data_IF_997330621353
#
_entry.id   IF_997330621353
#
_cell.length_a   1.000
_cell.length_b   1.000
_cell.length_c   1.000
_cell.angle_alpha   90.00
_cell.angle_beta   90.00
_cell.angle_gamma   90.00
#
_symmetry.space_group_name_H-M   'P 1'
#
loop_
_entity.id
_entity.type
_entity.pdbx_description
1 polymer ?
#
# COMPACT_ATOMS: atom_id res chain seq x y z
N UNK A 1 -31.21 -67.45 -25.51
CA UNK A 1 -32.19 -66.67 -25.31
C UNK A 1 -32.10 -65.21 -24.65
N UNK A 2 -31.85 -63.97 -24.87
CA UNK A 2 -31.97 -62.70 -24.21
C UNK A 2 -33.20 -62.46 -23.94
N UNK A 3 -33.60 -62.05 -22.93
CA UNK A 3 -35.00 -61.79 -22.60
C UNK A 3 -34.42 -60.16 -22.17
N UNK A 4 -35.32 -58.98 -22.97
CA UNK A 4 -35.53 -57.81 -22.88
C UNK A 4 -36.42 -57.56 -21.63
N UNK A 5 -36.32 -56.77 -20.75
CA UNK A 5 -37.48 -56.33 -19.85
C UNK A 5 -37.56 -54.38 -20.19
N UNK A 6 -38.69 -54.15 -20.63
CA UNK A 6 -39.35 -53.20 -20.52
C UNK A 6 -38.41 -51.92 -19.69
N UNK A 7 -39.30 -51.03 -20.26
CA UNK A 7 -38.84 -49.54 -19.26
C UNK A 7 -40.38 -48.67 -19.68
N UNK A 8 -40.83 -49.16 -18.68
CA UNK A 8 -42.20 -47.86 -18.37
C UNK A 8 -41.93 -46.59 -18.16
N UNK A 9 -42.21 -45.41 -19.21
CA UNK A 9 -42.23 -44.52 -18.61
C UNK A 9 -43.27 -44.29 -18.08
N UNK A 10 -43.23 -43.06 -16.75
CA UNK A 10 -44.52 -42.50 -15.86
C UNK A 10 -43.92 -41.28 -15.90
N UNK A 11 -44.89 -40.89 -16.29
CA UNK A 11 -45.32 -39.45 -16.36
C UNK A 11 -46.57 -39.00 -14.93
N UNK A 12 -45.78 -38.18 -14.20
CA UNK A 12 -46.84 -37.68 -13.13
C UNK A 12 -46.84 -36.05 -13.24
N UNK A 13 -48.14 -35.76 -13.52
CA UNK A 13 -48.39 -34.57 -13.46
C UNK A 13 -48.09 -33.46 -11.80
N UNK A 14 -47.22 -32.15 -11.32
CA UNK A 14 -47.30 -31.68 -10.64
C UNK A 14 -48.04 -30.07 -11.17
N UNK A 15 -49.31 -30.13 -10.44
CA UNK A 15 -50.28 -28.53 -10.52
C UNK A 15 -50.04 -27.97 -9.10
N UNK A 16 -50.08 -27.10 -9.86
CA UNK A 16 -50.35 -25.58 -8.26
C UNK A 16 -49.66 -25.13 -7.37
N UNK A 17 -49.16 -23.57 -7.39
CA UNK A 17 -49.39 -22.62 -6.82
C UNK A 17 -48.36 -22.43 -5.95
N UNK A 18 -48.01 -21.12 -6.25
CA UNK A 18 -46.58 -20.18 -5.16
C UNK A 18 -46.68 -19.03 -5.80
N UNK A 19 -47.58 -18.06 -5.49
CA UNK A 19 -47.27 -16.97 -6.06
C UNK A 19 -46.59 -15.92 -4.74
N UNK A 20 -45.16 -15.90 -5.42
CA UNK A 20 -44.63 -14.74 -4.32
C UNK A 20 -43.87 -13.78 -5.46
N UNK A 21 -44.57 -12.80 -5.33
CA UNK A 21 -43.96 -11.51 -5.75
C UNK A 21 -42.78 -11.33 -5.30
N UNK A 22 -41.47 -11.36 -5.85
CA UNK A 22 -40.01 -11.01 -5.30
C UNK A 22 -39.82 -9.64 -6.30
N UNK A 23 -40.43 -8.25 -6.03
CA UNK A 23 -40.01 -7.35 -6.29
C UNK A 23 -38.50 -7.13 -6.13
N UNK A 24 -37.74 -6.66 -7.21
CA UNK A 24 -36.79 -5.50 -7.30
C UNK A 24 -34.75 -6.26 -6.64
N UNK A 25 -34.85 -7.48 -7.40
CA UNK A 25 -33.24 -7.30 -6.97
C UNK A 25 -32.71 -5.85 -7.74
N UNK A 26 -32.58 -5.19 -6.73
CA UNK A 26 -31.76 -3.58 -7.71
C UNK A 26 -30.21 -4.54 -7.69
N UNK A 27 -29.78 -3.43 -8.98
CA UNK A 27 -28.23 -4.00 -9.06
C UNK A 27 -28.01 -3.47 -8.15
N UNK A 28 -26.77 -3.87 -7.45
CA UNK A 28 -25.66 -3.71 -6.41
C UNK A 28 -25.59 -2.80 -6.76
N UNK A 29 -25.53 -1.51 -5.55
CA UNK A 29 -24.62 -0.12 -6.30
C UNK A 29 -23.37 -0.03 -5.35
N UNK A 30 -22.51 0.00 -7.00
CA UNK A 30 -21.34 -0.04 -7.01
C UNK A 30 -20.82 1.18 -6.29
N UNK A 31 -20.23 0.63 -5.28
CA UNK A 31 -19.29 2.01 -4.16
C UNK A 31 -18.42 2.85 -5.04
N UNK A 32 -18.31 3.89 -4.97
CA UNK A 32 -17.32 4.63 -5.61
C UNK A 32 -16.17 4.90 -5.20
N UNK A 33 -15.97 4.02 -4.23
CA UNK A 33 -15.21 4.60 -2.93
C UNK A 33 -14.62 3.34 -2.20
N UNK A 34 -13.59 2.65 -3.20
CA UNK A 34 -12.74 1.53 -2.92
C UNK A 34 -11.60 1.56 -1.44
N UNK A 35 -11.20 2.50 -1.05
CA UNK A 35 -10.26 3.56 -0.54
C UNK A 35 -10.92 3.59 0.71
N UNK A 36 -12.21 3.85 1.38
CA UNK A 36 -12.58 3.69 2.89
C UNK A 36 -11.91 4.78 3.97
N UNK A 37 -11.44 6.39 3.12
CA UNK A 37 -11.44 7.70 3.74
C UNK A 37 -12.47 8.28 3.96
N UNK A 38 -13.51 8.14 5.01
CA UNK A 38 -14.26 9.05 5.16
C UNK A 38 -14.83 9.40 6.48
N UNK A 39 -13.88 10.02 7.39
CA UNK A 39 -14.64 11.07 8.17
C UNK A 39 -14.76 10.44 9.97
N UNK A 40 -13.31 10.39 10.23
CA UNK A 40 -13.00 10.09 12.14
C UNK A 40 -12.43 11.52 12.41
N UNK A 41 -13.01 12.16 12.88
CA UNK A 41 -12.44 13.24 13.69
C UNK A 41 -12.11 13.12 14.71
N UNK A 42 -10.91 13.52 15.23
CA UNK A 42 -9.86 13.41 16.05
C UNK A 42 -10.45 13.83 17.28
N UNK A 43 -10.55 12.69 18.60
CA UNK A 43 -10.98 13.35 19.46
C UNK A 43 -9.91 13.92 20.16
N UNK A 44 -10.36 14.49 20.86
CA UNK A 44 -9.05 15.76 21.72
C UNK A 44 -8.63 14.71 22.92
N UNK A 45 -7.68 14.49 23.42
CA UNK A 45 -6.92 14.14 25.01
C UNK A 45 -6.84 15.42 25.36
N UNK A 46 -7.27 15.72 26.69
CA UNK A 46 -7.43 17.09 27.44
C UNK A 46 -6.10 16.65 27.85
N UNK A 47 -4.71 17.76 28.48
CA UNK A 47 -4.16 17.91 29.63
C UNK A 47 -4.42 19.18 30.40
N UNK A 48 -4.66 19.00 31.82
CA UNK A 48 -4.62 20.09 32.62
C UNK A 48 -4.03 20.06 33.83
N UNK A 49 -3.29 21.47 33.96
CA UNK A 49 -2.57 21.63 35.49
C UNK A 49 -1.02 21.95 35.47
N UNK A 50 -0.64 22.82 35.72
CA UNK A 50 0.93 22.73 36.40
C UNK A 50 1.14 24.02 36.75
N UNK A 51 0.68 25.62 37.14
CA UNK A 51 1.25 26.51 37.46
C UNK A 51 2.10 26.48 38.82
N UNK A 52 3.17 27.40 38.86
CA UNK A 52 4.10 27.57 39.63
C UNK A 52 5.64 27.46 39.44
N UNK A 53 6.41 28.67 39.75
CA UNK A 53 6.91 29.89 40.31
C UNK A 53 7.86 30.42 40.27
N UNK A 54 8.05 31.72 40.66
CA UNK A 54 9.03 33.01 40.42
C UNK A 54 10.47 32.94 40.54
N UNK A 55 10.98 33.72 40.43
CA UNK A 55 12.64 34.09 40.87
C UNK A 55 13.81 33.68 40.64
N UNK A 56 14.97 34.15 40.30
CA UNK A 56 15.42 35.49 40.26
C UNK A 56 16.68 35.84 39.43
N UNK A 57 16.44 37.16 38.95
CA UNK A 57 17.59 37.43 38.38
C UNK A 57 19.20 37.18 37.78
N UNK A 58 19.49 37.80 36.83
CA UNK A 58 21.08 38.65 36.72
C UNK A 58 22.20 38.14 35.89
N UNK A 59 22.29 38.43 35.07
CA UNK A 59 23.66 38.36 34.27
C UNK A 59 23.08 38.88 32.68
N UNK A 60 23.61 39.88 32.08
CA UNK A 60 23.86 40.69 31.20
C UNK A 60 24.98 39.91 29.60
N UNK A 61 24.71 39.69 28.57
CA UNK A 61 25.97 40.51 27.99
C UNK A 61 26.56 38.87 27.16
N UNK A 62 26.04 38.79 25.60
CA UNK A 62 26.57 37.66 24.97
C UNK A 62 25.94 38.13 23.86
N UNK A 63 26.82 38.51 22.85
CA UNK A 63 26.86 39.24 20.88
C UNK A 63 26.51 37.98 20.43
N UNK A 64 25.09 37.96 19.14
CA UNK A 64 24.05 37.13 18.54
C UNK A 64 25.49 36.23 17.78
N UNK A 65 25.16 35.53 18.37
CA UNK A 65 24.98 34.27 17.41
C UNK A 65 23.90 34.26 16.15
N UNK A 66 24.34 33.83 15.46
CA UNK A 66 23.29 33.92 14.27
C UNK A 66 22.74 32.42 15.00
N UNK A 67 21.47 31.72 15.09
CA UNK A 67 20.65 30.80 15.13
C UNK A 67 20.62 30.43 13.14
N UNK A 68 21.83 29.63 13.48
CA UNK A 68 21.75 28.49 12.38
C UNK A 68 21.07 27.62 12.83
N UNK A 69 19.73 27.56 12.51
CA UNK A 69 18.68 26.73 12.37
C UNK A 69 19.48 25.44 11.66
N UNK A 70 19.01 24.12 13.10
CA UNK A 70 19.94 23.21 12.87
C UNK A 70 19.70 22.33 11.28
N UNK A 71 20.59 22.43 10.43
CA UNK A 71 21.04 22.09 9.20
C UNK A 71 19.80 20.58 9.19
N UNK A 72 18.84 20.74 8.63
CA UNK A 72 18.30 19.21 8.02
C UNK A 72 19.21 18.69 7.54
N UNK A 73 19.03 16.79 8.96
CA UNK A 73 20.13 16.09 8.17
C UNK A 73 20.47 15.80 7.02
N UNK A 74 21.06 15.62 5.64
CA UNK A 74 21.11 15.58 4.45
C UNK A 74 20.54 14.21 4.12
N UNK A 75 19.23 14.52 3.50
CA UNK A 75 18.82 13.46 3.12
C UNK A 75 19.57 12.37 2.18
N UNK A 76 19.14 10.96 2.40
CA UNK A 76 19.72 10.27 1.93
C UNK A 76 18.84 9.24 1.53
N UNK A 77 19.49 8.32 0.40
CA UNK A 77 18.24 7.61 -0.43
C UNK A 77 17.77 6.75 0.19
N UNK A 78 17.98 5.99 1.53
CA UNK A 78 16.98 5.08 1.99
C UNK A 78 16.22 6.17 2.73
N UNK A 79 14.92 4.83 2.24
CA UNK A 79 13.56 5.55 2.75
C UNK A 79 12.90 4.72 4.05
N UNK A 80 13.03 3.11 4.33
CA UNK A 80 12.99 2.86 5.47
C UNK A 80 13.83 1.74 5.88
N UNK A 81 14.12 1.40 6.82
CA UNK A 81 15.11 0.42 6.93
C UNK A 81 13.80 -0.21 8.52
N UNK A 82 13.27 0.63 8.92
CA UNK A 82 11.71 0.41 10.15
C UNK A 82 12.25 -0.17 11.27
N UNK A 83 13.99 -0.06 11.47
CA UNK A 83 14.58 0.43 13.02
C UNK A 83 14.15 1.20 13.94
N UNK A 84 13.28 2.03 13.36
CA UNK A 84 12.23 2.85 14.42
C UNK A 84 11.32 2.53 15.14
N UNK A 85 10.56 1.16 14.64
CA UNK A 85 10.27 0.41 15.39
C UNK A 85 8.52 0.88 15.15
N UNK A 86 8.21 1.81 13.86
CA UNK A 86 7.16 2.51 13.65
C UNK A 86 6.50 1.98 11.85
N UNK A 87 5.66 2.82 11.46
CA UNK A 87 4.89 2.17 10.28
C UNK A 87 4.97 3.68 9.59
N UNK A 88 5.81 4.73 9.81
CA UNK A 88 6.57 5.76 8.69
C UNK A 88 7.66 6.15 8.73
N UNK A 89 7.47 6.22 7.05
CA UNK A 89 8.86 6.18 6.58
C UNK A 89 9.79 7.51 7.19
N UNK A 90 11.15 6.76 6.49
CA UNK A 90 12.07 8.37 7.29
C UNK A 90 12.02 9.14 6.81
N UNK A 91 11.70 10.29 7.83
CA UNK A 91 11.55 12.34 7.35
C UNK A 91 12.52 12.02 6.89
N UNK A 92 12.53 12.72 5.68
CA UNK A 92 13.63 13.79 4.53
C UNK A 92 13.13 14.70 3.46
N UNK A 93 13.21 16.03 3.30
CA UNK A 93 12.49 16.95 2.96
C UNK A 93 11.22 16.72 2.93
N UNK A 94 10.30 16.83 1.83
CA UNK A 94 8.94 16.48 1.02
C UNK A 94 8.82 15.30 1.88
N UNK A 95 9.63 14.34 2.32
CA UNK A 95 9.26 12.46 2.60
C UNK A 95 8.48 12.39 3.67
N UNK A 96 7.25 12.39 3.81
CA UNK A 96 6.42 12.20 5.15
C UNK A 96 5.16 11.58 4.95
N UNK A 97 5.44 9.84 4.31
CA UNK A 97 4.69 9.14 4.60
C UNK A 97 4.74 7.66 5.64
N UNK A 98 3.84 6.79 5.01
CA UNK A 98 3.39 5.45 5.94
C UNK A 98 3.15 4.37 5.20
N UNK A 99 3.19 3.55 5.67
CA UNK A 99 3.26 2.43 5.37
C UNK A 99 1.91 1.85 5.46
N UNK A 100 0.96 1.06 4.69
CA UNK A 100 -0.30 0.37 4.56
C UNK A 100 -0.09 -0.57 4.07
N UNK A 101 -1.36 -1.25 4.02
CA UNK A 101 -1.77 -2.31 3.07
C UNK A 101 -3.31 -2.63 2.44
N UNK A 102 -3.30 -2.94 1.56
CA UNK A 102 -4.42 -2.80 0.76
C UNK A 102 -4.65 -4.53 0.15
N UNK A 103 -6.36 -4.27 -0.74
CA UNK A 103 -6.73 -5.92 -1.14
C UNK A 103 -7.95 -5.26 -2.03
N UNK A 104 -8.04 -5.92 -3.00
CA UNK A 104 -9.47 -5.82 -3.68
C UNK A 104 -10.51 -6.03 -3.50
N UNK A 105 -10.93 -6.06 -1.78
CA UNK A 105 -12.20 -6.39 -1.23
C UNK A 105 -12.72 -7.52 -1.81
N UNK A 106 -11.84 -8.52 -1.97
CA UNK A 106 -12.89 -10.20 -1.95
C UNK A 106 -13.49 -10.56 -0.59
N UNK A 107 -14.29 -10.74 -0.46
CA UNK A 107 -15.05 -11.45 0.41
C UNK A 107 -14.05 -12.68 1.39
N UNK A 108 -13.96 -13.37 1.04
CA UNK A 108 -12.98 -14.90 1.03
C UNK A 108 -11.90 -14.33 1.10
N UNK A 109 -11.04 -13.27 0.57
CA UNK A 109 -10.00 -12.78 0.98
C UNK A 109 -9.05 -12.62 2.01
N UNK A 110 -8.02 -13.00 2.72
CA UNK A 110 -7.83 -12.94 4.17
C UNK A 110 -6.42 -12.52 3.89
N UNK A 111 -5.82 -10.98 4.64
CA UNK A 111 -4.68 -10.44 4.54
C UNK A 111 -4.13 -10.05 6.14
N UNK A 112 -3.00 -9.97 6.58
CA UNK A 112 -2.45 -9.63 7.44
C UNK A 112 -1.21 -9.13 7.30
N UNK A 113 -0.82 -7.68 7.90
CA UNK A 113 -1.82 -6.55 8.44
C UNK A 113 -3.31 -6.60 7.30
N UNK A 114 -4.65 -6.94 8.14
CA UNK A 114 -5.73 -5.95 7.51
C UNK A 114 -5.62 -4.51 6.89
N UNK A 115 -6.32 -4.65 5.70
CA UNK A 115 -6.45 -2.82 5.42
C UNK A 115 -6.73 -2.25 6.52
N UNK A 116 -6.47 -0.66 6.78
CA UNK A 116 -6.98 0.02 7.14
C UNK A 116 -6.52 -0.12 9.35
N UNK A 117 -5.63 -0.63 9.35
CA UNK A 117 -4.97 -1.44 10.36
C UNK A 117 -3.58 -0.16 10.54
N UNK A 118 -3.07 -0.08 11.83
CA UNK A 118 -1.65 0.17 11.60
C UNK A 118 -0.74 -1.40 11.34
N UNK A 119 -0.04 -0.42 10.71
CA UNK A 119 1.54 -1.06 10.05
C UNK A 119 2.24 -1.02 11.12
N UNK A 120 2.35 -2.30 11.69
CA UNK A 120 3.48 -2.61 12.48
C UNK A 120 5.08 -3.31 11.76
N UNK A 121 5.84 -3.09 11.64
CA UNK A 121 7.42 -3.92 11.52
C UNK A 121 7.34 -5.01 12.35
N UNK A 122 7.71 -6.55 11.74
CA UNK A 122 7.93 -7.24 12.22
C UNK A 122 9.56 -8.08 12.41
N UNK A 123 9.52 -8.58 13.50
CA UNK A 123 11.08 -9.32 13.61
C UNK A 123 11.24 -10.47 13.31
N UNK A 124 12.39 -11.60 12.97
CA UNK A 124 13.34 -10.66 12.37
C UNK A 124 13.65 -9.87 11.05
N UNK A 125 14.47 -9.08 10.93
CA UNK A 125 15.12 -8.22 9.51
C UNK A 125 15.74 -9.07 9.06
N UNK A 126 16.34 -8.18 7.97
CA UNK A 126 17.22 -8.65 7.01
C UNK A 126 19.11 -8.62 7.64
N UNK A 127 19.58 -9.27 7.47
CA UNK A 127 20.70 -9.08 8.36
C UNK A 127 21.14 -8.58 9.29
N UNK A 128 21.30 -7.80 10.34
CA UNK A 128 21.73 -7.19 11.27
C UNK A 128 20.61 -6.34 11.57
N UNK A 129 19.32 -6.13 10.79
CA UNK A 129 18.27 -5.48 11.08
C UNK A 129 16.95 -6.20 12.33
N UNK A 130 16.76 -5.60 12.87
CA UNK A 130 15.86 -6.15 14.14
C UNK A 130 14.32 -6.25 13.35
N UNK A 131 14.09 -5.39 12.35
CA UNK A 131 12.56 -5.71 11.56
C UNK A 131 12.84 -5.20 10.34
N UNK A 132 11.46 -5.73 9.64
CA UNK A 132 11.14 -5.78 8.55
C UNK A 132 9.68 -5.34 7.93
N UNK A 133 9.16 -5.21 7.56
CA UNK A 133 8.17 -5.14 6.82
C UNK A 133 7.32 -6.35 6.02
N UNK A 134 6.19 -6.65 7.01
CA UNK A 134 5.36 -8.34 6.82
C UNK A 134 4.08 -8.34 6.10
N UNK A 135 3.62 -8.97 4.69
CA UNK A 135 2.38 -8.72 4.51
C UNK A 135 2.05 -10.49 4.20
N UNK A 136 0.97 -11.04 4.73
CA UNK A 136 0.98 -12.53 4.38
C UNK A 136 -0.45 -12.40 3.91
N UNK A 137 -1.16 -13.45 3.08
CA UNK A 137 -2.75 -13.25 2.72
C UNK A 137 -2.90 -14.45 1.76
N UNK A 138 -4.03 -14.72 1.10
CA UNK A 138 -4.43 -15.40 0.10
C UNK A 138 -6.40 -15.29 0.01
N UNK A 139 -6.52 -16.02 -1.23
CA UNK A 139 -8.27 -16.03 -1.71
C UNK A 139 -8.60 -14.49 -2.02
N UNK A 140 -7.90 -13.57 -2.52
CA UNK A 140 -8.07 -12.74 -3.43
C UNK A 140 -8.13 -13.53 -5.09
N UNK A 141 -9.04 -12.62 -5.60
CA UNK A 141 -9.81 -13.07 -7.04
C UNK A 141 -10.22 -11.86 -7.97
N UNK A 142 -9.73 -10.87 -7.54
CA UNK A 142 -10.09 -10.03 -8.64
C UNK A 142 -9.05 -9.08 -9.15
N UNK A 143 -8.33 -8.13 -8.17
CA UNK A 143 -6.55 -7.56 -8.92
C UNK A 143 -5.56 -8.49 -7.98
N UNK A 144 -6.08 -8.68 -6.68
CA UNK A 144 -4.75 -9.13 -5.75
C UNK A 144 -4.59 -8.50 -4.22
N UNK A 145 -3.52 -8.14 -3.60
CA UNK A 145 -3.85 -7.94 -2.10
C UNK A 145 -2.09 -7.26 -2.31
N UNK A 146 -1.75 -6.24 -1.28
CA UNK A 146 -0.67 -6.29 -1.20
C UNK A 146 -0.05 -5.10 0.09
N UNK A 147 1.27 -4.57 0.36
CA UNK A 147 1.72 -3.88 1.05
C UNK A 147 2.67 -2.63 0.39
N UNK A 148 2.51 -1.58 1.00
CA UNK A 148 2.94 -0.65 0.11
C UNK A 148 3.62 0.96 1.42
N UNK A 149 3.81 1.95 0.92
CA UNK A 149 4.01 3.11 1.76
C UNK A 149 3.64 4.17 0.48
N UNK A 150 3.01 5.33 1.40
CA UNK A 150 3.30 6.78 0.49
C UNK A 150 4.39 7.72 0.73
N UNK A 151 4.77 8.07 -0.27
CA UNK A 151 6.00 8.46 -0.06
C UNK A 151 6.10 10.48 0.85
N UNK A 152 4.82 10.85 0.68
CA UNK A 152 4.75 12.20 0.83
C UNK A 152 2.83 12.57 1.66
N UNK A 153 3.04 12.95 2.86
CA UNK A 153 1.39 13.59 3.17
C UNK A 153 1.46 14.97 3.54
N UNK A 154 0.07 15.94 3.40
CA UNK A 154 -0.02 17.18 3.30
C UNK A 154 -0.49 16.59 5.50
N UNK A 155 -0.20 18.00 6.02
CA UNK A 155 -0.44 18.39 6.91
C UNK A 155 -2.40 18.06 7.34
N UNK A 156 -2.69 16.78 8.29
CA UNK A 156 -4.09 16.49 7.76
C UNK A 156 -4.00 15.10 7.62
N UNK A 157 -3.11 14.60 6.54
CA UNK A 157 -3.19 13.39 5.78
C UNK A 157 -3.45 13.32 4.39
N UNK A 158 -3.71 14.02 3.71
CA UNK A 158 -4.13 14.21 2.45
C UNK A 158 -2.87 13.71 1.53
N UNK A 159 -2.70 12.51 0.97
CA UNK A 159 -1.51 11.92 0.21
C UNK A 159 -1.08 12.84 -0.74
N UNK A 160 0.15 13.40 -1.10
CA UNK A 160 1.01 14.03 -2.24
C UNK A 160 1.73 13.34 -3.26
N UNK A 161 2.61 13.95 -3.43
CA UNK A 161 3.63 13.57 -4.63
C UNK A 161 4.81 13.60 -3.99
N UNK A 162 5.94 13.13 -4.09
CA UNK A 162 7.15 13.53 -3.91
C UNK A 162 7.93 13.35 -5.66
N UNK A 163 9.59 14.51 -5.32
CA UNK A 163 9.86 14.69 -6.36
C UNK A 163 11.33 13.80 -5.89
N UNK A 164 11.06 12.34 -6.75
CA UNK A 164 12.07 11.28 -7.22
C UNK A 164 13.42 11.42 -8.12
N UNK A 165 13.09 12.90 -8.66
CA UNK A 165 13.62 12.92 -10.26
C UNK A 165 15.28 12.55 -10.19
N UNK A 166 15.77 12.67 -8.19
CA UNK A 166 17.48 12.50 -8.70
C UNK A 166 17.75 11.04 -8.21
N UNK A 167 16.27 10.25 -8.57
CA UNK A 167 17.01 8.84 -7.91
C UNK A 167 16.68 8.27 -10.00
N UNK A 168 17.15 7.39 -10.01
CA UNK A 168 17.18 6.05 -11.25
C UNK A 168 15.91 4.79 -10.55
N UNK A 169 16.16 4.26 -9.85
CA UNK A 169 15.33 2.97 -9.03
C UNK A 169 15.23 2.78 -7.96
N UNK A 170 14.58 1.78 -7.37
CA UNK A 170 14.40 0.83 -5.68
C UNK A 170 15.73 -0.04 -5.61
N UNK A 171 16.12 -0.11 -4.84
CA UNK A 171 16.93 -1.27 -4.27
C UNK A 171 16.21 -1.70 -2.66
N UNK A 172 15.78 -2.92 -2.35
CA UNK A 172 15.51 -3.67 -1.40
C UNK A 172 16.01 -4.75 -1.08
N UNK A 173 15.69 -4.91 -0.20
CA UNK A 173 15.86 -6.60 0.54
C UNK A 173 14.27 -7.26 0.57
N UNK A 174 14.43 -8.54 -0.07
CA UNK A 174 12.92 -9.65 0.18
C UNK A 174 13.75 -11.08 0.40
N UNK A 175 12.26 -11.45 1.33
CA UNK A 175 12.39 -12.73 0.95
C UNK A 175 10.68 -13.27 1.32
N UNK A 176 10.20 -14.12 0.88
CA UNK A 176 8.79 -15.20 0.94
C UNK A 176 9.18 -16.50 1.67
N UNK A 177 7.67 -16.97 2.28
CA UNK A 177 7.98 -18.06 2.88
C UNK A 177 7.69 -19.40 1.79
N UNK A 178 7.35 -18.96 0.37
CA UNK A 178 7.60 -19.78 -1.20
C UNK A 178 7.35 -18.88 -2.14
N UNK A 179 8.64 -19.12 -2.82
CA UNK A 179 8.90 -18.44 -3.93
C UNK A 179 7.83 -17.48 -4.46
N UNK A 180 8.05 -16.39 -4.84
CA UNK A 180 6.71 -15.55 -4.98
C UNK A 180 6.58 -14.82 -5.73
N UNK A 181 5.73 -14.39 -6.90
CA UNK A 181 5.86 -13.27 -8.12
C UNK A 181 5.42 -11.91 -7.25
N UNK A 182 6.11 -11.32 -7.36
CA UNK A 182 5.39 -9.84 -7.09
C UNK A 182 5.57 -8.78 -7.80
N UNK A 183 4.67 -8.03 -8.10
CA UNK A 183 4.65 -6.44 -9.00
C UNK A 183 5.47 -5.40 -7.66
N UNK A 184 6.39 -4.80 -7.93
CA UNK A 184 6.84 -3.54 -7.39
C UNK A 184 6.18 -2.66 -8.50
N UNK A 185 5.56 -1.63 -7.83
CA UNK A 185 4.69 -0.77 -8.50
C UNK A 185 4.80 0.90 -7.68
N UNK A 186 4.92 1.67 -9.08
CA UNK A 186 5.50 2.99 -8.32
C UNK A 186 4.38 3.50 -9.14
N UNK A 187 3.27 4.16 -8.14
CA UNK A 187 1.87 5.40 -8.32
C UNK A 187 2.43 6.58 -9.12
N UNK A 188 2.09 7.16 -9.89
CA UNK A 188 2.75 8.76 -10.35
C UNK A 188 1.76 9.25 -10.52
N UNK A 189 1.49 10.79 -11.11
CA UNK A 189 0.54 11.43 -11.24
C UNK A 189 -0.96 10.53 -12.11
N UNK A 190 -0.20 10.25 -13.21
CA UNK A 190 -1.03 9.69 -14.39
C UNK A 190 -1.53 8.56 -13.74
N UNK A 191 -1.26 7.55 -13.18
CA UNK A 191 -1.89 6.05 -12.28
C UNK A 191 -2.80 6.29 -11.05
N UNK A 192 -2.13 7.33 -10.22
CA UNK A 192 -2.78 7.40 -8.81
C UNK A 192 -3.72 8.31 -8.74
N UNK A 193 -4.56 8.26 -8.45
CA UNK A 193 -6.48 8.98 -8.14
C UNK A 193 -5.99 10.25 -7.81
N UNK A 194 -4.79 10.69 -6.41
CA UNK A 194 -4.71 12.06 -6.03
C UNK A 194 -3.70 12.61 -6.94
N UNK A 195 -3.35 11.97 -7.92
CA UNK A 195 -2.75 12.93 -9.31
C UNK A 195 -3.74 13.50 -10.04
N UNK A 196 -4.83 12.99 -9.82
CA UNK A 196 -6.38 13.91 -10.94
C UNK A 196 -6.43 13.72 -12.38
N UNK A 197 -5.01 12.94 -12.95
CA UNK A 197 -5.06 12.76 -14.24
C UNK A 197 -5.76 11.38 -14.89
N UNK A 198 -5.45 10.34 -13.89
CA UNK A 198 -6.61 9.22 -14.42
C UNK A 198 -7.87 9.39 -13.88
N UNK A 199 -8.94 9.02 -15.09
CA UNK A 199 -10.32 8.71 -14.54
C UNK A 199 -10.82 7.78 -14.65
N UNK A 200 -11.33 7.75 -13.42
CA UNK A 200 -12.61 6.38 -12.89
C UNK A 200 -12.07 4.86 -12.85
N UNK A 201 -12.29 4.43 -13.66
CA UNK A 201 -11.39 2.73 -14.08
C UNK A 201 -10.43 2.71 -14.51
N UNK A 202 -10.05 4.03 -15.14
CA UNK A 202 -8.53 3.85 -15.37
C UNK A 202 -7.37 3.93 -14.91
N UNK A 203 -7.67 4.24 -13.05
CA UNK A 203 -6.81 4.78 -11.97
C UNK A 203 -6.62 3.74 -11.78
N UNK A 204 -4.85 3.04 -11.46
CA UNK A 204 -4.49 2.17 -10.80
C UNK A 204 -3.49 1.11 -11.61
N UNK A 205 -3.35 2.00 -13.07
CA UNK A 205 -2.66 0.65 -14.20
C UNK A 205 -1.16 1.29 -13.63
N UNK A 206 -0.72 0.90 -12.35
CA UNK A 206 0.60 1.71 -12.22
C UNK A 206 1.99 0.73 -12.81
N UNK A 207 2.62 1.88 -13.04
CA UNK A 207 3.83 1.67 -13.56
C UNK A 207 4.90 0.47 -12.40
N UNK A 208 5.21 -0.65 -13.14
CA UNK A 208 5.72 -1.64 -12.14
C UNK A 208 6.37 -2.16 -12.89
N UNK A 209 7.66 -3.24 -12.54
CA UNK A 209 7.88 -4.35 -12.77
C UNK A 209 7.58 -5.62 -11.94
N UNK A 210 7.44 -6.49 -12.83
CA UNK A 210 7.28 -8.04 -11.89
C UNK A 210 8.75 -8.68 -11.50
N UNK A 211 8.71 -9.06 -10.57
CA UNK A 211 10.15 -10.01 -9.76
C UNK A 211 9.36 -11.35 -9.52
N UNK A 212 10.69 -12.14 -9.15
CA UNK A 212 10.61 -13.59 -8.38
C UNK A 212 11.30 -13.63 -7.62
N UNK A 213 10.63 -13.25 -6.39
CA UNK A 213 11.21 -13.53 -4.77
C UNK A 213 11.48 -14.74 -3.96
N UNK A 214 12.64 -15.42 -3.36
CA UNK A 214 13.21 -16.53 -3.10
C UNK A 214 12.99 -16.72 -1.85
N UNK A 215 12.73 -17.45 -1.32
CA UNK A 215 12.85 -17.76 0.13
C UNK A 215 13.81 -17.32 1.31
N UNK A 216 15.17 -17.12 0.08
CA UNK A 216 16.53 -16.37 1.26
C UNK A 216 15.97 -15.11 1.19
N UNK A 217 16.68 -14.44 2.16
CA UNK A 217 17.05 -12.89 1.79
C UNK A 217 17.60 -12.86 0.51
N UNK A 218 17.32 -11.81 -0.55
CA UNK A 218 18.08 -11.43 -1.40
C UNK A 218 18.13 -9.68 -1.97
N UNK A 219 18.77 -9.47 -2.11
CA UNK A 219 18.85 -7.84 -2.69
C UNK A 219 18.12 -7.96 -4.31
N UNK A 220 17.20 -7.12 -4.18
CA UNK A 220 16.63 -6.59 -5.73
C UNK A 220 16.68 -5.30 -6.19
N UNK A 221 16.83 -4.63 -7.49
CA UNK A 221 16.94 -4.04 -8.00
C UNK A 221 15.95 -3.74 -8.86
N UNK A 222 14.93 -2.58 -9.00
CA UNK A 222 14.03 -2.08 -9.93
C UNK A 222 14.64 -1.16 -10.94
N UNK A 223 14.78 -0.25 -11.36
CA UNK A 223 15.07 0.59 -12.30
C UNK A 223 13.78 1.04 -13.01
N UNK A 224 13.86 2.60 -12.64
CA UNK A 224 12.88 3.74 -13.45
C UNK A 224 12.61 3.46 -15.12
N UNK A 225 13.39 3.53 -15.72
CA UNK A 225 13.86 3.33 -17.24
C UNK A 225 12.79 1.80 -17.80
N UNK A 226 13.09 0.71 -16.95
CA UNK A 226 12.49 -0.86 -17.27
C UNK A 226 11.14 -0.52 -17.03
N UNK A 227 10.24 0.45 -16.15
CA UNK A 227 8.99 0.25 -16.04
C UNK A 227 7.34 0.50 -17.13
N UNK A 228 7.20 -0.38 -16.86
CA UNK A 228 5.92 -0.04 -18.12
C UNK A 228 4.43 -0.37 -17.09
N UNK A 229 3.01 0.05 -17.71
CA UNK A 229 2.02 -0.16 -17.01
C UNK A 229 1.73 -1.50 -17.79
N UNK A 230 0.19 -2.13 -17.49
CA UNK A 230 -0.33 -3.15 -17.75
C UNK A 230 -1.53 -2.96 -19.18
N UNK A 231 -1.47 -1.60 -19.83
CA UNK A 231 -2.04 -0.89 -21.12
C UNK A 231 -3.39 -0.50 -20.82
N UNK A 232 -3.95 -1.20 -19.20
CA UNK A 232 -5.35 -0.89 -19.12
C UNK A 232 -5.89 0.47 -18.63
N UNK A 233 -5.16 1.66 -18.22
CA UNK A 233 -4.82 2.98 -17.51
C UNK A 233 -5.71 3.88 -18.57
N UNK A 234 -6.00 4.89 -17.98
CA UNK A 234 -6.42 6.13 -18.89
C UNK A 234 -6.01 7.05 -17.66
N UNK A 235 -5.09 8.20 -18.36
CA UNK A 235 -4.39 8.01 -19.76
C UNK A 235 -3.03 6.58 -19.38
N UNK A 236 -3.00 5.96 -20.76
CA UNK A 236 -1.81 4.91 -20.73
C UNK A 236 -0.36 5.92 -21.34
N UNK A 237 -0.10 6.21 -20.15
CA UNK A 237 1.62 7.19 -19.99
C UNK A 237 2.75 5.95 -20.64
N UNK A 238 3.53 6.69 -21.34
CA UNK A 238 4.71 5.74 -21.96
C UNK A 238 5.93 5.62 -21.18
N UNK A 239 6.11 6.22 -19.95
CA UNK A 239 7.22 6.46 -18.88
C UNK A 239 6.94 6.94 -18.05
N UNK A 240 7.18 6.44 -16.70
CA UNK A 240 7.26 6.67 -15.35
C UNK A 240 7.72 8.44 -14.84
N UNK A 241 6.50 8.82 -14.43
CA UNK A 241 7.10 10.51 -13.95
C UNK A 241 7.56 10.19 -12.58
N UNK A 242 8.86 10.44 -12.45
CA UNK A 242 9.42 10.16 -10.99
C UNK A 242 9.40 12.31 -10.51
N UNK A 243 8.68 12.79 -11.41
CA UNK A 243 9.01 13.91 -10.45
C UNK A 243 7.81 14.09 -9.30
N UNK A 244 6.54 13.42 -9.99
CA UNK A 244 5.05 13.16 -9.81
C UNK A 244 4.80 11.72 -8.77
N UNK A 245 5.71 11.03 -8.04
CA UNK A 245 6.03 10.18 -7.53
C UNK A 245 4.50 9.81 -5.88
N UNK A 246 3.97 8.79 -6.25
CA UNK A 246 2.81 9.14 -4.79
C UNK A 246 3.00 8.18 -3.50
N UNK A 247 3.83 6.53 -4.62
CA UNK A 247 3.87 5.04 -3.50
C UNK A 247 5.04 4.69 -3.80
N UNK A 248 5.42 3.70 -3.22
CA UNK A 248 5.95 2.41 -3.11
C UNK A 248 5.24 1.32 -3.09
N UNK A 249 5.07 -0.13 -3.96
CA UNK A 249 3.74 -0.86 -3.89
C UNK A 249 4.60 -1.91 -3.72
N UNK A 250 4.63 -3.21 -2.95
CA UNK A 250 4.86 -4.18 -3.19
C UNK A 250 3.64 -5.23 -3.46
N UNK A 251 2.88 -5.56 -4.59
CA UNK A 251 2.05 -6.04 -4.86
C UNK A 251 1.78 -7.97 -5.36
N UNK A 252 0.74 -8.41 -4.90
CA UNK A 252 1.26 -9.69 -5.30
C UNK A 252 -0.45 -10.20 -6.31
N UNK A 253 -0.34 -10.89 -7.59
CA UNK A 253 -2.04 -10.54 -8.17
C UNK A 253 -3.04 -11.74 -7.73
N UNK A 254 -4.16 -11.50 -8.32
CA UNK A 254 -5.67 -12.57 -7.60
C UNK A 254 -4.63 -13.71 -7.91
N UNK A 255 -5.20 -14.73 -6.98
CA UNK A 255 -4.82 -16.20 -7.04
C UNK A 255 -4.08 -16.94 -6.05
N UNK A 256 -2.79 -15.65 -5.69
CA UNK A 256 -1.52 -15.83 -4.90
C UNK A 256 -1.67 -16.22 -3.02
N UNK A 257 -1.00 -17.19 -2.87
CA UNK A 257 -0.76 -16.76 -1.57
C UNK A 257 0.62 -16.74 -1.59
N UNK A 258 0.67 -15.72 -0.70
CA UNK A 258 2.09 -14.75 0.05
C UNK A 258 1.81 -14.92 1.62
N UNK A 259 3.51 -14.39 1.88
CA UNK A 259 3.78 -14.33 3.11
C UNK A 259 5.24 -13.93 2.77
N UNK A 260 5.56 -12.70 2.52
CA UNK A 260 6.54 -11.82 2.23
C UNK A 260 6.87 -11.12 3.57
N UNK A 261 8.17 -10.84 3.32
CA UNK A 261 8.82 -9.82 4.04
C UNK A 261 10.16 -9.49 3.19
N UNK A 262 9.50 -7.52 3.36
CA UNK A 262 11.07 -6.78 2.83
C UNK A 262 11.11 -5.65 3.51
N UNK A 263 12.34 -5.30 3.08
CA UNK A 263 13.25 -4.56 4.37
C UNK A 263 14.61 -3.44 3.76
N UNK A 264 15.10 -2.70 4.46
CA UNK A 264 16.11 -1.81 3.94
C UNK A 264 15.78 -1.53 2.34
N UNK A 265 14.72 -0.69 2.44
CA UNK A 265 14.19 -0.20 1.35
C UNK A 265 14.89 1.53 0.97
N UNK A 266 15.53 1.63 -0.02
CA UNK A 266 16.36 2.54 -0.50
C UNK A 266 16.07 3.13 -2.12
N UNK A 267 16.15 4.34 -2.82
CA UNK A 267 16.56 4.76 -4.20
C UNK A 267 17.86 4.76 -4.51
N UNK A 268 18.23 4.22 -5.37
CA UNK A 268 19.06 4.05 -6.60
C UNK A 268 19.46 5.02 -7.06
N UNK A 269 20.97 6.34 -6.31
CA UNK A 269 21.28 7.64 -6.81
C UNK A 269 21.38 7.74 -8.38
#
# INVERSE_FOLDING_TARGET
>A
MRFQVLTVALCAPVSLSGCGLVLGISPGEYDPDPFGLADGAGGAGGSDGGAGGAGSSGGAGGSGGSDAEPELPTCTALLDDLEDGDGAILRCKDRIGSWYTYNDGTRAGAQTPLPGRPFLPVSPGHGPSEYAAHVAGSGFVSRGAGMGFDLNFAPGGAKLTYDASAYSGLTFWAKAAAPTHIYVNFPDRNTDREGGVCEGSGCGDHFGEGIDITTEWAQYTVMFDILSTDGWGVPAPAAFDPAHAYSIEFHTAKSTVFDMLVDDIAFVP
#
